data_IF_292567096278
#
_entry.id   IF_292567096278
#
_cell.length_a   1.000
_cell.length_b   1.000
_cell.length_c   1.000
_cell.angle_alpha   90.00
_cell.angle_beta   90.00
_cell.angle_gamma   90.00
#
_symmetry.space_group_name_H-M   'P 1'
#
loop_
_entity.id
_entity.type
_entity.pdbx_description
1 polymer ?
#
# COMPACT_ATOMS: atom_id res chain seq x y z
N UNK A 1 -1.37 21.01 -1.25
CA UNK A 1 0.55 20.55 -0.28
C UNK A 1 -0.15 19.68 0.47
N UNK A 2 0.77 18.28 0.10
CA UNK A 2 0.88 17.27 1.17
C UNK A 2 1.00 17.13 2.58
N UNK A 3 0.66 16.81 3.38
CA UNK A 3 0.66 16.87 5.11
C UNK A 3 1.65 15.86 5.29
N UNK A 4 1.81 14.99 4.79
CA UNK A 4 2.77 14.23 4.79
C UNK A 4 3.92 13.54 3.94
N UNK A 5 5.38 13.62 4.11
CA UNK A 5 6.30 13.33 3.13
C UNK A 5 6.69 12.01 2.27
N UNK A 6 4.83 12.22 1.87
CA UNK A 6 4.63 10.36 0.81
C UNK A 6 5.41 11.27 -0.37
N UNK A 7 6.14 10.34 -1.05
CA UNK A 7 6.55 10.84 -2.71
C UNK A 7 5.29 10.28 -3.52
N UNK A 8 4.98 11.10 -4.37
CA UNK A 8 4.08 10.84 -5.27
C UNK A 8 4.22 9.01 -6.42
N UNK A 9 3.15 8.40 -6.50
CA UNK A 9 3.83 7.22 -7.14
C UNK A 9 3.00 7.41 -8.93
N UNK A 10 4.70 7.39 -9.11
CA UNK A 10 5.04 7.88 -10.32
C UNK A 10 5.37 6.56 -11.43
N UNK A 11 6.06 5.29 -10.37
CA UNK A 11 6.48 3.96 -11.00
C UNK A 11 6.62 3.21 -9.82
N UNK A 12 7.08 1.85 -9.98
CA UNK A 12 6.99 0.82 -9.38
C UNK A 12 7.88 1.06 -8.30
N UNK A 13 9.03 2.19 -8.32
CA UNK A 13 10.03 2.70 -6.71
C UNK A 13 9.23 3.40 -5.82
N UNK A 14 8.88 4.34 -6.41
CA UNK A 14 7.81 5.25 -5.60
C UNK A 14 6.67 4.30 -5.10
N UNK A 15 6.01 3.57 -5.84
CA UNK A 15 4.89 2.43 -4.99
C UNK A 15 5.50 1.24 -4.04
N UNK A 16 6.59 1.04 -4.29
CA UNK A 16 7.14 0.26 -3.19
C UNK A 16 7.51 0.73 -2.11
N UNK A 17 8.24 1.99 -1.88
CA UNK A 17 8.44 3.03 -0.79
C UNK A 17 6.99 3.11 -0.06
N UNK A 18 6.09 3.43 -0.57
CA UNK A 18 5.01 4.09 -0.24
C UNK A 18 4.43 2.72 0.63
N UNK A 19 4.46 1.55 -0.16
CA UNK A 19 4.00 0.10 1.09
C UNK A 19 4.62 -0.28 2.29
N UNK A 20 5.93 0.25 1.22
CA UNK A 20 7.18 -0.15 2.91
C UNK A 20 6.69 0.56 3.78
N UNK A 21 6.54 2.13 3.90
CA UNK A 21 6.19 2.93 4.15
C UNK A 21 5.45 2.76 5.45
N UNK A 22 4.08 1.97 4.87
CA UNK A 22 3.10 1.49 6.00
C UNK A 22 3.48 0.39 6.85
N UNK A 23 4.54 0.06 6.57
CA UNK A 23 5.47 -1.11 7.83
C UNK A 23 6.04 -0.43 8.54
N UNK A 24 6.93 0.54 8.50
CA UNK A 24 7.33 1.39 9.25
C UNK A 24 6.68 2.67 9.90
N UNK A 25 5.31 2.83 9.62
CA UNK A 25 4.43 3.75 10.29
C UNK A 25 3.93 3.19 11.87
N UNK A 26 5.04 2.59 12.76
CA UNK A 26 4.40 2.30 13.94
C UNK A 26 5.00 3.28 15.11
N UNK A 27 4.54 3.70 16.25
CA UNK A 27 5.47 4.28 17.61
C UNK A 27 6.07 5.58 17.35
N UNK A 28 6.17 6.15 16.39
CA UNK A 28 7.06 6.90 15.66
C UNK A 28 6.81 8.46 15.20
N UNK A 29 7.08 9.14 14.60
CA UNK A 29 6.88 10.35 14.16
C UNK A 29 6.43 10.26 12.83
N UNK A 30 5.70 10.29 11.80
CA UNK A 30 5.08 9.94 10.57
C UNK A 30 5.94 10.23 9.60
N UNK A 31 6.36 11.61 9.46
CA UNK A 31 7.47 11.75 8.95
C UNK A 31 8.47 11.16 8.56
N UNK A 32 8.89 10.93 9.74
CA UNK A 32 10.41 9.85 9.78
C UNK A 32 9.96 8.63 9.39
N UNK A 33 8.80 7.90 9.93
CA UNK A 33 8.47 6.45 9.16
C UNK A 33 8.32 6.59 7.82
N UNK A 34 7.42 7.25 6.81
CA UNK A 34 7.34 7.46 5.50
C UNK A 34 8.76 7.55 5.12
N UNK A 35 9.76 8.03 5.22
CA UNK A 35 10.98 8.84 4.87
C UNK A 35 11.81 7.46 5.24
N UNK A 36 11.48 6.24 5.68
CA UNK A 36 12.14 5.71 6.40
C UNK A 36 12.89 4.07 5.37
N UNK A 37 11.88 4.18 3.96
CA UNK A 37 12.25 3.33 2.69
C UNK A 37 13.25 3.74 2.09
N UNK A 38 12.76 5.29 1.74
CA UNK A 38 13.69 5.70 1.07
C UNK A 38 15.43 6.05 1.48
N UNK A 39 15.46 6.48 2.75
CA UNK A 39 16.83 6.29 3.71
C UNK A 39 17.40 4.72 3.69
N UNK A 40 16.58 3.94 3.39
CA UNK A 40 17.21 2.63 3.68
C UNK A 40 17.60 2.51 2.22
N UNK A 41 16.81 2.31 1.11
CA UNK A 41 17.40 2.37 -0.53
C UNK A 41 18.67 3.35 -0.51
N UNK A 42 19.20 4.77 -0.09
CA UNK A 42 19.75 5.31 -0.22
C UNK A 42 21.33 4.56 0.28
N UNK A 43 21.39 4.77 1.33
CA UNK A 43 22.22 3.21 2.65
C UNK A 43 22.61 1.64 2.01
N UNK A 44 21.83 1.75 1.11
CA UNK A 44 22.43 0.18 0.76
C UNK A 44 22.39 0.51 -1.02
N UNK A 45 22.84 1.93 -1.38
CA UNK A 45 22.87 2.29 -2.76
C UNK A 45 21.87 2.04 -3.81
N UNK A 46 20.77 1.10 -3.60
CA UNK A 46 19.87 0.75 -5.09
C UNK A 46 18.56 0.67 -4.39
N UNK A 47 18.02 1.22 -5.33
CA UNK A 47 16.47 0.90 -5.43
C UNK A 47 15.43 -0.30 -6.14
N UNK A 48 16.49 -1.12 -6.37
CA UNK A 48 15.88 -2.30 -7.01
C UNK A 48 16.00 -3.47 -6.00
N UNK A 49 14.82 -3.67 -5.64
CA UNK A 49 14.46 -4.40 -5.14
C UNK A 49 14.92 -6.31 -4.63
N UNK A 50 14.94 -6.38 -5.91
CA UNK A 50 15.83 -8.07 -6.21
C UNK A 50 17.54 -8.07 -6.20
N UNK A 51 17.84 -6.66 -6.20
CA UNK A 51 19.23 -6.63 -5.45
C UNK A 51 18.77 -6.84 -4.06
N UNK A 52 18.11 -6.08 -3.56
CA UNK A 52 18.17 -5.90 -2.05
C UNK A 52 18.09 -7.22 -1.24
N UNK A 53 17.14 -8.17 -2.28
CA UNK A 53 17.07 -9.47 -1.27
C UNK A 53 17.91 -10.08 -1.76
N UNK A 54 18.84 -9.77 -2.32
CA UNK A 54 19.95 -10.87 -2.68
C UNK A 54 21.52 -10.23 -1.84
N UNK A 55 21.24 -9.76 -1.08
CA UNK A 55 22.22 -8.72 0.19
C UNK A 55 22.73 -9.76 1.09
N UNK A 56 23.89 -9.54 1.91
CA UNK A 56 23.97 -10.30 3.15
C UNK A 56 23.36 -9.54 3.92
N UNK A 57 22.01 -9.95 4.64
CA UNK A 57 21.21 -9.74 5.76
C UNK A 57 22.07 -8.61 6.90
N UNK A 58 22.84 -8.73 7.23
CA UNK A 58 23.92 -7.96 7.98
C UNK A 58 24.05 -6.42 7.49
N UNK A 59 24.06 -6.10 5.97
CA UNK A 59 24.58 -5.06 5.75
C UNK A 59 22.83 -4.49 5.33
N UNK A 60 21.70 -5.49 5.25
CA UNK A 60 20.75 -4.61 5.39
C UNK A 60 20.80 -4.00 6.81
N UNK A 61 20.79 -4.93 7.85
CA UNK A 61 20.74 -4.26 9.21
C UNK A 61 21.61 -3.63 9.66
N UNK A 62 22.96 -3.25 9.35
CA UNK A 62 23.48 -2.35 9.01
C UNK A 62 22.89 -1.01 8.59
N UNK A 63 22.16 -0.70 7.52
CA UNK A 63 21.78 0.53 6.44
C UNK A 63 20.12 0.25 7.70
N UNK A 64 20.00 -0.03 8.39
CA UNK A 64 18.26 0.16 8.49
C UNK A 64 19.10 0.91 9.97
N UNK A 65 20.16 0.39 10.88
CA UNK A 65 20.89 0.59 12.01
C UNK A 65 21.87 1.97 12.34
N UNK A 66 21.98 2.47 10.86
CA UNK A 66 22.96 3.70 10.64
C UNK A 66 22.82 4.64 11.50
N UNK A 67 22.92 5.48 11.77
CA UNK A 67 23.14 6.64 12.58
C UNK A 67 22.82 8.20 11.70
N UNK A 68 21.32 8.53 11.97
CA UNK A 68 20.50 8.74 12.95
C UNK A 68 19.43 7.00 12.51
N UNK A 69 19.23 6.97 13.61
CA UNK A 69 18.97 4.88 12.63
C UNK A 69 17.14 5.08 12.75
N UNK A 70 17.06 4.49 11.39
CA UNK A 70 15.14 4.30 10.78
C UNK A 70 14.65 3.75 11.97
N UNK A 71 13.67 4.70 12.49
CA UNK A 71 12.69 4.17 13.09
C UNK A 71 11.58 3.05 12.95
N UNK A 72 11.08 2.12 13.23
CA UNK A 72 11.75 1.89 15.07
C UNK A 72 12.86 0.80 14.74
N UNK A 73 13.19 1.07 15.71
CA UNK A 73 14.27 0.12 16.07
C UNK A 73 13.95 -0.65 16.98
N UNK A 74 13.33 -1.76 16.72
CA UNK A 74 13.41 -2.76 17.30
C UNK A 74 14.01 -4.04 16.54
N UNK A 75 14.18 -4.65 17.11
CA UNK A 75 14.93 -6.07 16.60
C UNK A 75 14.19 -6.86 15.70
N UNK A 76 14.83 -6.77 14.04
CA UNK A 76 13.66 -7.50 12.90
C UNK A 76 12.97 -6.54 12.01
N UNK A 77 13.13 -5.40 12.12
CA UNK A 77 12.46 -4.59 11.14
C UNK A 77 13.39 -4.68 9.76
N UNK A 78 14.57 -5.02 9.89
CA UNK A 78 15.76 -5.31 8.42
C UNK A 78 15.20 -6.89 7.77
N UNK A 79 14.38 -7.43 9.08
CA UNK A 79 14.14 -9.58 8.19
C UNK A 79 12.64 -9.07 7.54
N UNK A 80 11.69 -7.93 8.18
CA UNK A 80 10.35 -7.63 8.23
C UNK A 80 10.85 -6.86 6.89
N UNK A 81 11.13 -5.62 6.62
CA UNK A 81 11.59 -5.26 5.18
C UNK A 81 12.04 -6.11 3.95
N UNK A 82 12.95 -7.12 4.66
CA UNK A 82 13.79 -8.19 3.83
C UNK A 82 12.20 -8.75 2.83
N UNK A 83 11.94 -9.47 3.73
CA UNK A 83 10.21 -10.15 3.35
C UNK A 83 9.61 -9.42 2.70
N UNK A 84 9.29 -8.25 2.98
CA UNK A 84 8.30 -7.64 2.40
C UNK A 84 8.70 -6.99 0.95
N UNK A 85 10.05 -6.77 0.80
CA UNK A 85 10.62 -6.87 -0.69
C UNK A 85 10.65 -7.91 -1.44
N UNK A 86 10.79 -9.05 -0.77
CA UNK A 86 10.85 -10.75 -1.55
C UNK A 86 9.03 -10.98 -1.76
N UNK A 87 7.86 -10.10 -1.49
CA UNK A 87 7.06 -10.62 -1.24
C UNK A 87 5.83 -9.49 -2.36
N UNK A 88 6.75 -8.55 -2.62
CA UNK A 88 6.66 -7.68 -3.65
C UNK A 88 7.06 -7.80 -5.24
N UNK A 89 8.59 -8.40 -4.76
CA UNK A 89 8.80 -9.46 -6.12
C UNK A 89 8.21 -10.53 -6.67
N UNK A 90 8.14 -11.34 -5.24
CA UNK A 90 7.49 -13.14 -6.02
C UNK A 90 5.64 -12.85 -6.23
N UNK A 91 5.04 -12.08 -5.49
CA UNK A 91 3.68 -12.24 -5.92
C UNK A 91 3.00 -10.66 -6.72
N UNK A 92 4.14 -9.66 -6.66
CA UNK A 92 3.37 -8.67 -7.14
C UNK A 92 4.48 -8.19 -8.11
N UNK A 93 5.19 -8.87 -8.94
CA UNK A 93 6.15 -8.78 -9.75
C UNK A 93 7.49 -8.00 -9.94
N UNK A 94 7.72 -7.52 -8.43
CA UNK A 94 8.49 -6.24 -8.24
C UNK A 94 7.82 -4.58 -8.19
N UNK A 95 6.48 -4.39 -8.31
CA UNK A 95 5.36 -3.39 -8.33
C UNK A 95 4.03 -3.55 -7.40
N UNK A 96 4.34 -2.82 -6.80
CA UNK A 96 3.04 -2.65 -5.62
C UNK A 96 2.07 -2.06 -5.95
N UNK A 97 2.06 -1.19 -7.01
CA UNK A 97 0.98 -0.81 -7.80
C UNK A 97 -0.33 -1.66 -8.62
N UNK A 98 0.49 -3.29 -8.50
CA UNK A 98 -0.51 -4.45 -8.93
C UNK A 98 -1.36 -4.87 -7.61
N UNK A 99 -1.01 -4.47 -6.61
CA UNK A 99 -2.21 -4.26 -5.43
C UNK A 99 -2.88 -3.83 -5.64
N UNK A 100 -3.03 -2.17 -5.76
CA UNK A 100 -4.45 -1.22 -6.00
C UNK A 100 -4.53 -1.16 -7.35
N UNK A 101 -5.25 -2.07 -7.71
CA UNK A 101 -5.70 -1.84 -9.38
C UNK A 101 -7.11 -0.82 -9.43
N UNK A 102 -7.42 -0.66 -10.28
CA UNK A 102 -9.03 0.42 -10.34
C UNK A 102 -10.22 -0.18 -10.30
N UNK A 103 -10.27 -1.89 -10.07
CA UNK A 103 -11.38 -2.75 -9.42
C UNK A 103 -10.82 -3.29 -8.35
N UNK A 104 -9.82 -3.14 -7.72
CA UNK A 104 -9.73 -3.22 -5.77
C UNK A 104 -10.34 -3.07 -5.02
N UNK A 105 -11.84 -3.71 -4.58
CA UNK A 105 -12.40 -2.67 -3.15
C UNK A 105 -11.53 -2.94 -1.86
N UNK A 106 -12.29 -2.06 -1.19
CA UNK A 106 -11.52 -1.87 0.22
C UNK A 106 -11.24 -3.32 0.56
N UNK A 107 -11.65 -4.14 0.71
CA UNK A 107 -11.89 -5.21 1.47
C UNK A 107 -10.46 -6.39 0.78
N UNK A 108 -10.65 -6.51 -0.74
CA UNK A 108 -9.47 -6.79 -1.44
C UNK A 108 -8.46 -6.16 -1.09
N UNK A 109 -8.41 -5.00 -0.42
CA UNK A 109 -7.19 -4.08 -0.32
C UNK A 109 -6.53 -4.51 1.32
N UNK A 110 -7.51 -4.31 1.70
CA UNK A 110 -7.06 -4.72 3.16
C UNK A 110 -6.64 -6.29 3.33
N UNK A 111 -7.05 -7.34 2.56
CA UNK A 111 -6.87 -8.44 2.74
C UNK A 111 -5.24 -8.83 2.06
N UNK A 112 -4.58 -7.75 0.61
CA UNK A 112 -3.35 -8.02 -0.08
C UNK A 112 -3.17 -7.44 1.25
N UNK A 113 -2.75 -6.06 1.46
CA UNK A 113 -2.20 -5.31 2.08
C UNK A 113 -1.58 -6.26 3.66
N UNK A 114 -2.76 -6.78 4.19
CA UNK A 114 -2.10 -7.18 5.56
C UNK A 114 -1.40 -9.17 5.35
N UNK A 115 -1.15 -9.29 4.14
CA UNK A 115 -0.22 -10.29 3.95
C UNK A 115 1.54 -10.19 4.27
N UNK A 116 1.69 -8.36 4.02
CA UNK A 116 2.52 -8.11 4.46
C UNK A 116 2.79 -8.12 6.24
N UNK A 117 3.89 -8.69 6.31
CA UNK A 117 4.52 -8.47 8.32
C UNK A 117 4.78 -7.12 8.35
N UNK A 118 3.91 -7.00 9.90
CA UNK A 118 3.81 -5.68 10.56
C UNK A 118 2.68 -5.00 10.09
N UNK A 119 1.93 -5.43 9.17
CA UNK A 119 0.56 -4.65 8.42
C UNK A 119 -0.58 -5.17 8.90
N UNK A 120 -0.58 -4.65 10.30
CA UNK A 120 -2.45 -5.18 10.68
C UNK A 120 -3.34 -4.23 9.84
N UNK A 121 -4.94 -4.77 10.16
CA UNK A 121 -6.04 -4.33 9.29
C UNK A 121 -5.92 -2.78 9.72
N UNK A 122 -5.45 -2.02 11.08
CA UNK A 122 -5.39 -0.69 11.26
C UNK A 122 -4.78 0.47 10.41
N UNK A 123 -3.75 -0.68 10.01
CA UNK A 123 -2.28 0.30 9.57
C UNK A 123 -3.24 0.07 7.49
N UNK A 124 -3.67 -0.95 7.03
CA UNK A 124 -3.95 -1.47 5.87
C UNK A 124 -5.24 0.02 6.00
N UNK A 125 -6.15 0.02 6.89
CA UNK A 125 -6.88 1.26 6.62
C UNK A 125 -6.36 2.21 6.71
N UNK A 126 -5.53 2.79 7.01
CA UNK A 126 -4.73 3.81 7.28
C UNK A 126 -3.61 4.34 5.45
N UNK A 127 -3.07 3.01 5.16
CA UNK A 127 -2.48 2.99 3.80
C UNK A 127 -3.44 3.35 3.00
N UNK A 128 -4.66 2.60 2.74
CA UNK A 128 -5.57 2.50 1.63
C UNK A 128 -6.68 3.95 1.79
N UNK A 129 -6.13 5.06 3.01
CA UNK A 129 -6.62 6.63 3.54
C UNK A 129 -5.55 7.45 2.81
N UNK A 130 -4.56 6.91 2.70
CA UNK A 130 -3.69 7.86 1.97
C UNK A 130 -3.45 7.51 0.33
N UNK A 131 -3.20 6.33 0.36
CA UNK A 131 -3.95 5.89 -1.20
C UNK A 131 -4.62 6.96 -2.16
N UNK A 132 -5.80 6.86 -1.51
CA UNK A 132 -7.08 7.84 -1.93
C UNK A 132 -6.75 9.40 -1.63
N UNK A 133 -6.74 9.64 -0.64
CA UNK A 133 -6.38 11.32 -0.18
C UNK A 133 -5.03 11.90 -0.64
N UNK A 134 -3.95 11.50 -0.52
CA UNK A 134 -2.76 12.21 -1.02
C UNK A 134 -2.30 11.76 -1.80
N UNK A 135 -2.75 9.70 -2.46
CA UNK A 135 -2.33 9.79 -3.98
C UNK A 135 -2.84 10.07 -4.74
N UNK A 136 -4.53 10.38 -4.74
CA UNK A 136 -5.37 9.90 -5.91
C UNK A 136 -5.82 9.14 -6.18
N UNK A 137 -5.73 7.49 -5.29
CA UNK A 137 -5.63 6.40 -6.10
C UNK A 137 -6.89 5.92 -5.98
N UNK A 138 -7.72 5.79 -7.18
CA UNK A 138 -9.27 5.22 -7.16
C UNK A 138 -9.29 4.39 -6.66
N UNK A 139 -10.27 3.80 -5.40
CA UNK A 139 -10.73 2.22 -5.10
C UNK A 139 -11.95 2.31 -5.33
N UNK A 140 -12.21 0.90 -5.53
CA UNK A 140 -13.50 0.26 -6.04
C UNK A 140 -14.65 0.69 -5.12
N UNK A 141 -15.89 0.68 -4.86
CA UNK A 141 -17.21 0.76 -3.85
C UNK A 141 -17.20 -0.57 -4.36
N UNK A 142 -16.64 -1.53 -2.95
CA UNK A 142 -17.46 -2.95 -3.02
C UNK A 142 -18.09 -2.39 -1.60
N UNK A 143 -18.89 -1.60 -1.40
CA UNK A 143 -20.10 -1.38 0.17
C UNK A 143 -18.99 -1.46 1.17
N UNK A 144 -17.68 -1.78 1.35
CA UNK A 144 -17.20 -1.97 2.45
C UNK A 144 -17.39 -0.13 3.10
N UNK A 145 -17.66 -0.39 4.77
CA UNK A 145 -17.62 0.87 5.53
C UNK A 145 -16.14 1.19 6.16
N UNK A 146 -15.52 2.45 5.65
CA UNK A 146 -14.18 3.24 5.65
C UNK A 146 -14.25 4.45 6.71
N UNK A 147 -14.95 3.97 7.67
CA UNK A 147 -14.38 4.56 8.79
C UNK A 147 -13.55 5.48 9.54
N UNK A 148 -12.79 6.19 8.81
CA UNK A 148 -11.59 6.75 8.93
C UNK A 148 -11.45 7.49 10.53
N UNK A 149 -12.63 7.95 10.65
CA UNK A 149 -12.71 8.86 11.78
C UNK A 149 -12.59 7.98 12.70
N UNK A 150 -13.30 6.54 13.28
CA UNK A 150 -13.12 5.55 14.31
C UNK A 150 -11.73 5.08 14.51
N UNK A 151 -11.23 4.70 12.73
CA UNK A 151 -10.22 4.05 12.96
C UNK A 151 -9.23 4.46 13.04
N UNK A 152 -8.55 5.74 12.67
CA UNK A 152 -7.69 6.69 12.75
C UNK A 152 -7.77 8.14 12.98
N UNK A 153 -8.22 8.61 14.66
CA UNK A 153 -8.95 9.99 14.75
C UNK A 153 -7.87 10.97 14.71
N UNK A 154 -6.62 10.42 14.69
CA UNK A 154 -5.41 11.66 14.78
C UNK A 154 -5.64 12.03 12.73
N UNK A 155 -5.73 10.99 12.45
CA UNK A 155 -5.79 11.33 10.68
C UNK A 155 -7.00 12.34 10.39
N UNK A 156 -8.30 12.23 11.00
CA UNK A 156 -9.37 12.83 11.02
C UNK A 156 -8.61 14.35 11.59
N UNK A 157 -8.08 14.58 12.62
CA UNK A 157 -7.59 15.93 13.09
C UNK A 157 -6.62 16.75 11.91
N UNK A 158 -5.81 15.93 11.06
CA UNK A 158 -4.59 16.19 9.98
C UNK A 158 -5.08 16.36 9.01
N UNK A 159 -6.24 16.03 8.54
CA UNK A 159 -6.83 16.22 7.09
C UNK A 159 -8.18 16.78 7.03
N UNK A 160 -9.02 16.96 8.52
CA UNK A 160 -10.69 17.20 8.38
C UNK A 160 -11.80 16.46 8.52
N UNK A 161 -12.61 17.27 8.07
CA UNK A 161 -13.85 16.00 7.45
C UNK A 161 -13.44 15.54 6.19
N UNK A 162 -14.05 14.24 6.39
CA UNK A 162 -13.63 13.16 4.83
C UNK A 162 -14.95 13.12 4.09
N UNK A 163 -14.67 14.23 3.03
CA UNK A 163 -15.35 13.26 1.88
C UNK A 163 -14.99 12.57 1.20
N UNK A 164 -14.84 11.01 1.48
CA UNK A 164 -14.07 10.43 0.59
C UNK A 164 -14.54 10.34 -0.46
N UNK A 165 -13.82 11.38 -1.83
CA UNK A 165 -14.53 11.21 -3.12
C UNK A 165 -14.44 10.30 -4.05
N UNK A 166 -13.43 9.51 -3.87
CA UNK A 166 -13.15 8.11 -4.85
C UNK A 166 -13.18 7.04 -4.51
N UNK A 167 -14.32 6.86 -4.33
CA UNK A 167 -15.29 5.18 -4.20
C UNK A 167 -15.89 5.29 -5.26
N UNK A 168 -15.05 4.52 -6.82
CA UNK A 168 -15.84 4.45 -8.08
C UNK A 168 -17.12 3.65 -7.72
N UNK A 169 -18.28 4.20 -7.48
CA UNK A 169 -19.88 3.28 -8.11
C UNK A 169 -19.42 2.05 -8.89
N UNK A 170 -19.87 0.80 -8.17
CA UNK A 170 -20.32 -0.67 -9.17
C UNK A 170 -20.27 -0.48 -10.39
N UNK A 171 -19.06 -0.82 -11.20
CA UNK A 171 -19.18 -0.72 -12.84
C UNK A 171 -20.69 -1.83 -12.63
N UNK A 172 -21.31 -1.35 -13.39
CA UNK A 172 -22.87 -2.19 -14.01
C UNK A 172 -21.98 -3.06 -14.95
N UNK A 173 -21.83 -4.66 -14.75
CA UNK A 173 -22.04 -5.36 -15.18
C UNK A 173 -23.16 -5.75 -16.19
N UNK A 174 -23.28 -4.91 -17.53
CA UNK A 174 -24.46 -5.10 -17.75
C UNK A 174 -24.28 -6.75 -18.28
N UNK A 175 -25.38 -7.71 -17.75
CA UNK A 175 -25.72 -9.19 -18.22
C UNK A 175 -26.26 -8.75 -19.98
N UNK A 176 -25.10 -8.95 -20.38
CA UNK A 176 -26.10 -9.38 -21.50
C UNK A 176 -26.54 -10.34 -21.83
N UNK A 177 -28.44 -10.18 -22.03
CA UNK A 177 -29.77 -10.96 -22.40
C UNK A 177 -28.76 -11.75 -23.30
N UNK A 178 -28.84 -13.08 -23.06
CA UNK A 178 -28.98 -14.28 -23.99
C UNK A 178 -29.58 -13.91 -24.49
N UNK A 179 -30.15 -13.47 -25.88
CA UNK A 179 -31.50 -13.99 -26.83
C UNK A 179 -31.32 -15.21 -27.24
N UNK A 180 -32.20 -15.87 -26.99
CA UNK A 180 -32.44 -17.43 -27.19
C UNK A 180 -33.46 -16.67 -28.48
N UNK A 181 -32.83 -16.60 -29.70
CA UNK A 181 -33.45 -16.85 -30.82
C UNK A 181 -33.81 -18.35 -31.02
N UNK A 182 -35.46 -18.51 -30.17
CA UNK A 182 -36.10 -20.12 -30.78
C UNK A 182 -36.41 -19.94 -32.66
N UNK A 183 -35.44 -21.05 -32.95
CA UNK A 183 -35.83 -21.01 -34.21
C UNK A 183 -36.85 -22.37 -34.22
N UNK A 184 -38.00 -21.88 -33.84
CA UNK A 184 -39.45 -22.54 -34.13
C UNK A 184 -39.06 -22.72 -36.18
N UNK A 185 -38.32 -23.95 -36.63
CA UNK A 185 -38.43 -24.97 -37.84
C UNK A 185 -39.43 -25.65 -37.70
N UNK A 186 -40.81 -25.71 -38.68
CA UNK A 186 -41.80 -26.38 -38.80
C UNK A 186 -42.60 -26.18 -39.75
N UNK A 187 -42.97 -25.79 -40.71
CA UNK A 187 -43.92 -26.31 -41.89
C UNK A 187 -42.95 -25.67 -42.73
#
# INVERSE_FOLDING_TARGET
MRILPIEPIIDATTANRFLLGIIFNQATKAERAWQAPKIIMERLGTNNLKEIVFMNPEVVEEAVGQYPAVPPFHTQYDRVFLKSCELIITKYHGDARTIWTPSCGVYDLIEKLTEFAGIGKHKAIVGIFLLMVELGVTVYDDGSKLDIAKECPSLSALYGPFDIPLLTPKPTVKKKKLVHKSTHIWQ
#
